data_IF_783953613000
#
_entry.id   IF_783953613000
#
_cell.length_a   1.000
_cell.length_b   1.000
_cell.length_c   1.000
_cell.angle_alpha   90.00
_cell.angle_beta   90.00
_cell.angle_gamma   90.00
#
_symmetry.space_group_name_H-M   'P 1'
#
loop_
_entity.id
_entity.type
_entity.pdbx_description
1 polymer ?
#
# COMPACT_ATOMS: atom_id res chain seq x y z
N UNK A 1 -15.79 -7.69 25.30
CA UNK A 1 -16.29 -6.40 23.30
C UNK A 1 -16.92 -7.38 22.91
N UNK A 2 -18.31 -6.62 22.08
CA UNK A 2 -19.55 -7.42 21.42
C UNK A 2 -18.60 -8.08 20.50
N UNK A 3 -19.55 -8.78 19.90
CA UNK A 3 -19.42 -9.86 18.51
C UNK A 3 -19.17 -8.90 17.42
N UNK A 4 -20.53 -7.83 17.52
CA UNK A 4 -20.40 -6.83 16.84
C UNK A 4 -19.80 -5.61 16.21
N UNK A 5 -19.24 -5.15 17.64
CA UNK A 5 -17.97 -4.22 17.67
C UNK A 5 -16.69 -4.43 17.04
N UNK A 6 -16.05 -6.06 17.44
CA UNK A 6 -14.88 -6.75 16.82
C UNK A 6 -15.19 -6.81 15.11
N UNK A 7 -16.08 -7.25 15.08
CA UNK A 7 -16.74 -7.33 13.40
C UNK A 7 -16.60 -5.97 12.48
N UNK A 8 -16.92 -5.26 12.75
CA UNK A 8 -16.92 -3.60 13.07
C UNK A 8 -15.34 -3.26 12.46
N UNK A 9 -14.40 -3.54 13.93
CA UNK A 9 -13.04 -3.08 13.58
C UNK A 9 -12.12 -4.29 12.63
N UNK A 10 -12.58 -4.93 12.70
CA UNK A 10 -11.71 -6.44 11.48
C UNK A 10 -12.29 -5.55 9.89
N UNK A 11 -13.45 -5.15 9.32
CA UNK A 11 -14.28 -4.42 8.53
C UNK A 11 -13.82 -3.58 8.36
N UNK A 12 -13.68 -2.82 8.80
CA UNK A 12 -12.30 -1.12 8.89
C UNK A 12 -11.03 -1.78 8.55
N UNK A 13 -10.31 -2.55 9.23
CA UNK A 13 -9.06 -2.98 9.14
C UNK A 13 -8.85 -3.04 7.38
N UNK A 14 -9.46 -3.92 7.10
CA UNK A 14 -9.65 -4.39 5.53
C UNK A 14 -9.71 -3.77 4.39
N UNK A 15 -11.01 -2.54 5.24
CA UNK A 15 -10.94 -1.51 4.34
C UNK A 15 -9.64 -0.53 4.38
N UNK A 16 -9.28 -0.50 5.11
CA UNK A 16 -8.00 0.74 5.11
C UNK A 16 -6.77 -0.04 4.50
N UNK A 17 -6.63 -1.26 4.52
CA UNK A 17 -5.61 -2.30 3.86
C UNK A 17 -5.71 -2.05 2.21
N UNK A 18 -7.10 -2.31 2.32
CA UNK A 18 -7.72 -2.17 0.80
C UNK A 18 -7.33 -0.73 -0.08
N UNK A 19 -8.24 0.20 0.61
CA UNK A 19 -7.75 1.75 0.42
C UNK A 19 -6.14 2.08 0.28
N UNK A 20 -5.21 1.70 0.89
CA UNK A 20 -3.72 1.26 1.19
C UNK A 20 -2.93 1.08 -0.64
N UNK A 21 -3.78 0.49 -1.36
CA UNK A 21 -3.28 -0.18 -2.28
C UNK A 21 -4.07 0.77 -3.52
N UNK A 22 -5.31 0.71 -3.69
CA UNK A 22 -5.92 1.48 -4.11
C UNK A 22 -5.88 3.20 -4.39
N UNK A 23 -5.02 3.72 -3.49
CA UNK A 23 -4.38 4.89 -3.42
C UNK A 23 -3.15 5.41 -4.21
N UNK A 24 -2.44 3.97 -4.35
CA UNK A 24 -1.15 3.85 -4.76
C UNK A 24 -0.67 4.77 -6.55
N UNK A 25 -2.26 4.28 -7.46
CA UNK A 25 -1.83 5.04 -8.30
C UNK A 25 -2.29 6.67 -8.81
N UNK A 26 -3.49 6.92 -7.64
CA UNK A 26 -3.24 8.24 -7.34
C UNK A 26 -2.42 9.11 -7.95
N UNK A 27 -0.90 9.57 -7.30
CA UNK A 27 -0.34 10.52 -7.93
C UNK A 27 0.25 10.52 -8.89
N UNK A 28 0.11 8.86 -9.27
CA UNK A 28 0.73 8.87 -11.11
C UNK A 28 -0.28 9.14 -11.96
N UNK A 29 -1.29 9.10 -11.59
CA UNK A 29 -2.59 9.56 -12.67
C UNK A 29 -2.79 10.87 -12.53
N UNK A 30 -2.54 11.97 -11.51
CA UNK A 30 -2.47 12.70 -11.49
C UNK A 30 -1.40 14.06 -12.25
N UNK A 31 0.26 12.93 -12.10
CA UNK A 31 1.16 12.94 -12.53
C UNK A 31 0.89 13.36 -14.11
N UNK A 32 0.39 12.00 -14.69
CA UNK A 32 -0.40 11.61 -16.14
C UNK A 32 -1.14 12.95 -16.71
N UNK A 33 -1.96 13.40 -15.82
CA UNK A 33 -3.15 14.40 -16.63
C UNK A 33 -2.27 15.74 -16.20
N UNK A 34 -1.07 16.22 -15.34
CA UNK A 34 -1.29 17.33 -15.44
C UNK A 34 0.33 17.29 -16.85
N UNK A 35 1.57 16.30 -16.80
CA UNK A 35 2.47 16.40 -17.58
C UNK A 35 1.85 16.09 -19.00
N UNK A 36 0.85 14.67 -19.01
CA UNK A 36 0.99 14.63 -20.80
C UNK A 36 -0.27 15.19 -20.93
N UNK A 37 -1.18 15.24 -20.30
CA UNK A 37 -2.54 15.50 -21.11
C UNK A 37 -2.71 17.28 -20.61
N UNK A 38 -1.72 17.83 -20.10
CA UNK A 38 -1.45 19.32 -20.02
C UNK A 38 -2.83 20.28 -18.98
N UNK A 39 -3.06 18.85 -18.47
CA UNK A 39 -4.89 19.52 -17.71
C UNK A 39 -4.39 20.42 -16.13
N UNK A 40 -4.92 21.53 -16.44
CA UNK A 40 -4.19 22.68 -15.23
C UNK A 40 -5.19 21.64 -13.78
N UNK A 41 -5.11 21.12 -12.74
CA UNK A 41 -5.56 20.16 -11.65
C UNK A 41 -5.58 21.17 -10.46
N UNK A 42 -6.19 22.21 -10.19
CA UNK A 42 -5.67 23.03 -8.93
C UNK A 42 -6.86 22.59 -7.53
N UNK A 43 -6.37 22.88 -6.16
CA UNK A 43 -7.57 22.54 -5.42
C UNK A 43 -8.13 21.28 -4.88
N UNK A 44 -9.76 21.78 -5.06
CA UNK A 44 -10.31 20.31 -5.31
C UNK A 44 -10.82 19.52 -5.85
N UNK A 45 -9.99 19.86 -7.25
CA UNK A 45 -10.25 19.17 -8.35
C UNK A 45 -8.96 17.88 -7.98
N UNK A 46 -8.20 18.17 -7.38
CA UNK A 46 -7.13 16.79 -6.56
C UNK A 46 -7.98 15.58 -6.43
N UNK A 47 -8.85 16.14 -5.50
CA UNK A 47 -9.89 15.48 -4.42
C UNK A 47 -10.39 14.40 -5.37
N UNK A 48 -10.94 14.91 -6.69
CA UNK A 48 -11.61 13.93 -7.83
C UNK A 48 -11.32 12.51 -7.88
N UNK A 49 -9.86 12.51 -7.79
CA UNK A 49 -8.76 11.47 -8.01
C UNK A 49 -9.15 10.68 -6.74
N UNK A 50 -9.52 10.74 -5.73
CA UNK A 50 -10.01 9.89 -5.15
C UNK A 50 -11.27 9.13 -4.61
N UNK A 51 -12.14 9.56 -5.58
CA UNK A 51 -13.49 9.15 -5.59
C UNK A 51 -13.57 7.63 -6.14
N UNK A 52 -12.84 6.98 -7.33
CA UNK A 52 -12.69 5.66 -7.89
C UNK A 52 -11.75 4.81 -6.86
N UNK A 53 -10.96 5.13 -6.07
CA UNK A 53 -10.70 4.32 -4.80
C UNK A 53 -11.16 4.10 -3.62
N UNK A 54 -12.46 4.97 -3.31
CA UNK A 54 -12.80 5.31 -2.39
C UNK A 54 -14.50 4.58 -2.58
N UNK A 55 -15.08 4.75 -3.61
CA UNK A 55 -16.24 3.78 -4.11
C UNK A 55 -15.03 2.29 -4.52
N UNK A 56 -14.30 1.91 -4.69
CA UNK A 56 -14.27 0.49 -4.90
C UNK A 56 -13.48 -0.11 -3.78
N UNK A 57 -12.58 0.73 -2.74
CA UNK A 57 -12.79 -0.26 -1.74
C UNK A 57 -13.65 -0.39 -0.57
N UNK A 58 -14.93 0.62 -0.82
CA UNK A 58 -16.12 0.91 -0.46
C UNK A 58 -17.12 -0.63 -0.67
N UNK A 59 -17.16 -1.02 -1.79
CA UNK A 59 -18.02 -2.17 -2.30
C UNK A 59 -17.27 -3.24 -1.60
N UNK A 60 -15.81 -3.27 -1.75
CA UNK A 60 -14.75 -4.33 -1.53
C UNK A 60 -15.45 -4.43 0.13
N UNK A 61 -15.74 -3.35 1.21
CA UNK A 61 -15.69 -3.33 2.52
C UNK A 61 -17.17 -4.03 2.55
N UNK A 62 -17.77 -3.58 2.21
CA UNK A 62 -19.19 -4.57 2.09
C UNK A 62 -19.17 -6.18 1.32
N UNK A 63 -18.68 -6.68 0.36
CA UNK A 63 -18.41 -7.68 -0.15
C UNK A 63 -17.64 -8.60 1.32
N UNK A 64 -16.93 -8.17 1.72
CA UNK A 64 -16.02 -8.95 2.62
C UNK A 64 -16.63 -9.10 3.77
N UNK A 65 -17.33 -7.75 4.32
CA UNK A 65 -18.09 -8.33 5.26
C UNK A 65 -19.62 -8.82 5.42
N UNK A 66 -19.82 -8.87 4.16
CA UNK A 66 -21.14 -10.20 3.78
C UNK A 66 -20.39 -11.78 4.29
N UNK A 67 -18.87 -11.69 3.31
CA UNK A 67 -18.40 -12.89 3.22
C UNK A 67 -17.92 -13.68 5.23
N UNK A 68 -17.81 -12.55 5.75
CA UNK A 68 -17.15 -12.52 7.49
C UNK A 68 -17.65 -12.15 8.34
N UNK A 69 -19.39 -12.13 7.44
CA UNK A 69 -20.29 -12.11 8.97
C UNK A 69 -20.19 -13.00 9.97
N UNK A 70 -19.92 -12.89 11.16
CA UNK A 70 -20.21 -14.22 12.48
C UNK A 70 -21.39 -15.48 12.20
N UNK A 71 -21.65 -16.25 11.66
CA UNK A 71 -22.42 -17.42 11.67
C UNK A 71 -21.90 -18.30 13.04
N UNK A 72 -23.20 -18.82 13.42
CA UNK A 72 -22.85 -19.79 14.95
C UNK A 72 -21.77 -21.41 13.17
N UNK A 73 -21.76 -21.64 12.63
CA UNK A 73 -21.13 -22.66 11.49
C UNK A 73 -19.74 -22.06 11.95
N UNK A 74 -19.18 -20.70 11.29
CA UNK A 74 -18.42 -20.35 11.20
C UNK A 74 -17.09 -19.99 12.72
N UNK A 75 -18.45 -19.53 13.61
CA UNK A 75 -17.82 -19.30 15.34
C UNK A 75 -16.93 -20.90 15.35
N UNK A 76 -17.79 -22.12 15.37
CA UNK A 76 -17.50 -23.01 15.33
C UNK A 76 -16.39 -24.10 14.92
N UNK A 77 -16.16 -23.57 13.44
CA UNK A 77 -14.95 -23.29 12.53
C UNK A 77 -13.82 -23.05 13.23
N UNK A 78 -14.19 -21.70 13.55
CA UNK A 78 -12.90 -20.65 14.08
C UNK A 78 -12.52 -21.30 15.63
N UNK A 79 -13.17 -22.09 16.54
CA UNK A 79 -13.17 -22.57 17.79
C UNK A 79 -12.12 -23.97 17.50
N UNK A 80 -12.27 -24.39 16.22
CA UNK A 80 -11.70 -25.66 16.11
C UNK A 80 -10.03 -25.33 15.17
N UNK A 81 -9.99 -24.17 14.30
CA UNK A 81 -8.84 -24.15 13.26
C UNK A 81 -7.65 -22.72 14.45
N UNK A 82 -8.21 -22.28 15.72
CA UNK A 82 -7.70 -21.54 16.97
C UNK A 82 -7.48 -22.36 17.94
N UNK A 83 -8.15 -23.56 18.35
CA UNK A 83 -8.15 -24.49 19.69
C UNK A 83 -7.43 -24.20 20.55
N UNK A 84 -5.95 -24.15 19.82
CA UNK A 84 -4.49 -23.67 20.75
C UNK A 84 -4.62 -22.09 21.34
N UNK A 85 -4.85 -21.69 20.49
CA UNK A 85 -4.94 -20.05 20.78
C UNK A 85 -6.17 -19.34 21.42
N UNK A 86 -7.16 -19.92 21.19
CA UNK A 86 -8.25 -19.92 22.01
C UNK A 86 -8.33 -20.31 23.81
N UNK A 87 -7.74 -21.20 23.87
CA UNK A 87 -7.43 -21.91 25.15
C UNK A 87 -6.37 -20.99 26.25
N UNK A 88 -5.09 -20.83 25.42
CA UNK A 88 -4.61 -20.09 26.38
C UNK A 88 -4.77 -18.43 26.43
N UNK A 89 -5.51 -17.83 25.88
CA UNK A 89 -5.76 -16.21 26.02
C UNK A 89 -7.18 -15.80 26.44
N UNK A 90 -8.15 -16.83 27.04
CA UNK A 90 -9.55 -16.72 27.58
C UNK A 90 -10.09 -16.15 26.72
N UNK A 91 -9.67 -15.41 25.35
CA UNK A 91 -10.06 -14.06 24.69
C UNK A 91 -11.49 -14.40 23.40
N UNK A 92 -12.57 -15.37 23.59
CA UNK A 92 -13.28 -15.81 23.10
C UNK A 92 -13.99 -14.69 21.87
N UNK A 93 -13.72 -13.93 21.66
CA UNK A 93 -13.80 -12.75 20.67
C UNK A 93 -13.38 -12.28 19.65
N UNK A 94 -11.65 -12.24 19.83
CA UNK A 94 -11.02 -11.23 18.82
C UNK A 94 -10.76 -12.22 17.53
N UNK A 95 -10.71 -13.31 17.79
CA UNK A 95 -10.44 -14.28 16.43
C UNK A 95 -11.76 -14.84 15.82
N UNK A 96 -13.34 -14.09 16.23
CA UNK A 96 -14.29 -14.74 16.13
C UNK A 96 -14.81 -13.83 14.35
N UNK A 97 -14.02 -13.04 14.23
CA UNK A 97 -14.47 -12.04 13.18
C UNK A 97 -13.63 -12.26 11.94
N UNK A 98 -12.69 -13.30 12.31
CA UNK A 98 -11.80 -13.47 11.16
C UNK A 98 -11.82 -15.31 10.15
N UNK A 99 -13.27 -15.92 10.33
CA UNK A 99 -13.33 -17.11 9.73
C UNK A 99 -14.04 -16.95 8.44
N UNK A 100 -13.55 -17.12 7.64
CA UNK A 100 -14.75 -17.46 6.44
C UNK A 100 -14.20 -18.84 6.19
N UNK A 101 -15.65 -18.87 5.08
CA UNK A 101 -15.20 -20.38 4.92
C UNK A 101 -14.46 -21.04 3.76
N UNK A 102 -13.61 -21.85 3.25
CA UNK A 102 -12.78 -21.95 2.12
C UNK A 102 -13.10 -21.13 0.90
N UNK A 103 -14.34 -21.20 0.82
CA UNK A 103 -14.84 -20.36 -0.77
C UNK A 103 -14.94 -19.15 0.01
N UNK A 104 -15.15 -18.20 1.04
CA UNK A 104 -15.62 -17.29 1.38
C UNK A 104 -13.98 -16.69 0.84
N UNK A 105 -12.96 -17.19 1.77
CA UNK A 105 -11.00 -17.06 1.69
C UNK A 105 -11.02 -16.73 0.22
N UNK A 106 -11.36 -17.90 -1.07
CA UNK A 106 -10.55 -17.94 -1.66
C UNK A 106 -11.10 -16.58 -2.16
N UNK A 107 -12.77 -16.33 -2.76
CA UNK A 107 -13.17 -14.69 -3.22
C UNK A 107 -13.09 -14.04 -3.34
N UNK A 108 -12.31 -13.48 -1.32
CA UNK A 108 -12.14 -12.56 -1.07
C UNK A 108 -10.37 -12.78 -1.09
N UNK A 109 -9.61 -13.33 -1.33
CA UNK A 109 -8.27 -13.13 -1.97
C UNK A 109 -8.06 -12.85 -3.10
N UNK A 110 -9.52 -13.19 -4.17
CA UNK A 110 -9.15 -13.28 -6.01
C UNK A 110 -9.50 -11.73 -5.63
N UNK A 111 -11.07 -11.37 -5.18
CA UNK A 111 -10.89 -9.46 -5.34
C UNK A 111 -10.16 -8.55 -4.63
N UNK A 112 -9.50 -9.10 -3.58
CA UNK A 112 -7.70 -8.21 -3.07
C UNK A 112 -7.17 -8.16 -4.48
N UNK A 113 -6.40 -9.52 -4.88
CA UNK A 113 -6.06 -9.46 -5.89
C UNK A 113 -6.01 -8.40 -7.03
N UNK A 114 -7.95 -8.14 -7.95
CA UNK A 114 -7.97 -7.37 -8.61
C UNK A 114 -7.26 -5.84 -8.01
N UNK A 115 -8.11 -5.92 -6.90
CA UNK A 115 -7.98 -4.56 -6.74
C UNK A 115 -5.91 -4.46 -6.42
N UNK A 116 -5.04 -5.29 -6.23
CA UNK A 116 -3.86 -4.91 -5.88
C UNK A 116 -3.32 -4.94 -7.82
N UNK A 117 -3.56 -5.70 -8.46
CA UNK A 117 -2.89 -5.51 -9.86
C UNK A 117 -3.31 -4.97 -10.29
N UNK A 118 -5.10 -4.86 -10.39
CA UNK A 118 -5.66 -3.48 -11.16
C UNK A 118 -4.50 -1.97 -11.06
N UNK A 119 -4.55 -1.44 -9.82
CA UNK A 119 -3.86 -0.61 -9.37
C UNK A 119 -2.41 -0.72 -10.10
N UNK A 120 -1.63 -1.44 -9.81
CA UNK A 120 -0.31 -1.27 -10.16
C UNK A 120 0.19 -1.54 -11.65
N UNK A 121 -1.20 -2.29 -12.30
CA UNK A 121 -1.32 -1.86 -13.88
C UNK A 121 -1.80 -0.41 -14.31
N UNK A 122 -2.00 0.22 -13.82
CA UNK A 122 -2.34 1.97 -13.62
C UNK A 122 -1.20 2.67 -13.46
N UNK A 123 -0.02 1.96 -12.32
CA UNK A 123 1.08 2.66 -12.28
C UNK A 123 1.56 2.30 -13.07
N UNK A 124 2.11 1.12 -13.51
CA UNK A 124 2.85 1.18 -14.67
C UNK A 124 2.63 1.50 -15.53
N UNK A 125 1.10 1.83 -16.48
CA UNK A 125 0.69 2.37 -17.46
C UNK A 125 1.11 3.89 -17.56
N UNK A 126 1.22 4.70 -16.12
CA UNK A 126 1.10 5.91 -16.05
C UNK A 126 2.46 6.13 -15.91
N UNK A 127 3.80 5.21 -15.41
CA UNK A 127 4.99 5.43 -15.05
C UNK A 127 5.63 5.23 -16.59
N UNK A 128 5.29 4.18 -17.57
CA UNK A 128 5.44 3.92 -18.85
C UNK A 128 5.45 5.74 -19.67
N UNK A 129 4.11 5.96 -19.40
CA UNK A 129 4.27 7.47 -20.56
C UNK A 129 4.85 8.23 -19.76
N UNK A 130 4.70 8.75 -18.75
CA UNK A 130 5.76 9.68 -17.66
C UNK A 130 6.91 9.81 -18.53
N UNK A 131 7.01 8.57 -18.15
CA UNK A 131 8.94 8.50 -18.37
C UNK A 131 8.98 8.94 -19.98
N UNK A 132 8.36 8.57 -20.96
CA UNK A 132 8.48 8.76 -22.59
C UNK A 132 8.08 10.02 -22.65
N UNK A 133 7.39 10.52 -22.22
CA UNK A 133 7.29 12.45 -21.69
C UNK A 133 8.88 13.01 -20.82
N UNK A 134 9.17 12.45 -20.43
CA UNK A 134 10.08 13.14 -20.29
C UNK A 134 11.92 13.03 -20.24
N UNK A 135 12.09 11.97 -21.56
CA UNK A 135 12.61 12.06 -22.45
C UNK A 135 12.08 12.60 -23.52
N UNK A 136 11.18 13.02 -24.04
CA UNK A 136 10.96 13.28 -25.38
C UNK A 136 10.26 14.35 -25.26
N UNK A 137 9.00 15.59 -25.01
CA UNK A 137 9.00 16.65 -24.29
C UNK A 137 9.59 17.18 -23.79
N UNK A 138 9.77 16.81 -22.40
CA UNK A 138 10.21 17.38 -21.22
C UNK A 138 12.12 17.92 -21.72
N UNK A 139 12.98 17.26 -23.17
CA UNK A 139 14.15 17.79 -23.44
C UNK A 139 14.29 19.27 -23.48
N UNK A 140 12.97 20.22 -24.01
CA UNK A 140 13.31 21.06 -24.28
C UNK A 140 12.44 22.11 -23.08
N UNK A 141 12.31 21.63 -21.52
CA UNK A 141 11.86 22.47 -20.75
C UNK A 141 13.56 22.82 -20.18
N UNK A 142 13.81 23.99 -19.23
CA UNK A 142 14.83 23.98 -18.36
C UNK A 142 15.46 22.82 -17.88
N UNK A 143 16.32 22.35 -17.39
CA UNK A 143 17.22 21.55 -17.15
C UNK A 143 16.95 20.56 -15.70
N UNK A 144 16.64 22.14 -14.48
CA UNK A 144 16.39 22.32 -13.41
C UNK A 144 14.59 21.32 -12.77
N UNK A 145 14.02 22.26 -14.50
CA UNK A 145 12.34 21.63 -14.13
C UNK A 145 12.68 20.05 -14.25
N UNK A 146 13.33 19.74 -15.31
CA UNK A 146 13.61 17.85 -16.22
C UNK A 146 14.17 17.60 -14.79
N UNK A 147 14.96 18.02 -14.06
CA UNK A 147 16.11 17.22 -13.18
C UNK A 147 15.02 16.52 -12.14
N UNK A 148 13.71 17.55 -11.69
CA UNK A 148 13.15 17.72 -10.63
C UNK A 148 12.02 16.21 -10.85
N UNK A 149 11.60 16.70 -12.25
CA UNK A 149 10.18 15.77 -12.50
C UNK A 149 11.17 14.17 -12.40
N UNK A 150 12.36 13.98 -13.26
CA UNK A 150 12.90 13.02 -13.47
C UNK A 150 13.23 12.27 -12.02
N UNK A 151 13.52 12.83 -10.74
CA UNK A 151 13.79 12.73 -9.58
C UNK A 151 12.46 12.24 -9.02
N UNK A 152 11.52 13.10 -8.79
CA UNK A 152 10.30 13.20 -8.40
C UNK A 152 9.71 11.42 -8.99
N UNK A 153 9.55 11.40 -10.73
CA UNK A 153 9.16 10.11 -11.32
C UNK A 153 10.06 8.98 -10.77
N UNK A 154 11.36 8.89 -10.26
CA UNK A 154 12.24 8.19 -10.10
C UNK A 154 11.76 7.29 -8.27
N UNK A 155 11.61 8.30 -8.04
CA UNK A 155 11.07 8.30 -6.52
C UNK A 155 9.48 7.57 -6.24
N UNK A 156 8.58 7.85 -6.58
CA UNK A 156 7.52 7.52 -6.81
C UNK A 156 7.29 5.72 -7.45
N UNK A 157 8.36 5.47 -8.22
CA UNK A 157 8.40 4.32 -8.75
C UNK A 157 9.05 3.46 -7.69
N UNK A 158 9.97 3.79 -6.96
CA UNK A 158 10.78 3.13 -6.10
C UNK A 158 9.81 2.85 -4.52
N UNK A 159 8.91 3.93 -4.43
CA UNK A 159 7.71 3.79 -3.63
C UNK A 159 6.66 2.77 -3.70
N UNK A 160 7.09 2.82 -5.27
CA UNK A 160 5.54 1.76 -5.72
C UNK A 160 6.24 0.30 -5.46
N UNK A 161 7.11 0.09 -6.05
CA UNK A 161 7.67 -1.59 -6.31
C UNK A 161 8.65 -1.62 -4.79
N UNK A 162 9.46 -1.23 -4.06
CA UNK A 162 10.11 -1.24 -3.24
C UNK A 162 8.83 -2.24 -2.10
N UNK A 163 7.69 -1.47 -1.87
CA UNK A 163 7.17 -2.02 -0.57
C UNK A 163 6.34 -3.30 -1.18
N UNK A 164 6.60 -3.81 -3.12
CA UNK A 164 6.00 -4.43 -3.73
C UNK A 164 6.77 -5.70 -3.32
N UNK A 165 8.19 -5.73 -4.09
CA UNK A 165 8.92 -6.68 -3.92
C UNK A 165 8.66 -7.51 -2.39
N UNK A 166 9.02 -6.60 -1.00
CA UNK A 166 9.06 -6.99 -0.35
C UNK A 166 7.38 -7.67 0.71
N UNK A 167 6.75 -7.23 0.29
CA UNK A 167 5.25 -7.27 0.88
C UNK A 167 3.92 -8.48 -0.34
N UNK A 168 4.61 -8.29 -1.60
CA UNK A 168 3.62 -9.11 -2.65
C UNK A 168 4.53 -10.58 -2.81
N UNK A 169 5.84 -10.50 -2.51
CA UNK A 169 6.26 -12.24 -2.51
C UNK A 169 5.77 -12.70 -1.11
N UNK A 170 5.48 -12.60 -0.06
CA UNK A 170 5.28 -13.12 1.59
C UNK A 170 3.45 -13.28 1.58
N UNK A 171 2.81 -12.29 0.81
CA UNK A 171 1.28 -12.03 0.30
C UNK A 171 1.50 -13.52 -0.58
N UNK A 172 1.76 -13.13 -1.93
CA UNK A 172 1.66 -14.34 -3.09
C UNK A 172 1.40 -15.66 -2.28
N UNK A 173 2.62 -15.90 -1.31
CA UNK A 173 3.50 -17.07 -0.93
C UNK A 173 2.14 -17.80 0.16
N UNK A 174 1.79 -17.07 0.88
CA UNK A 174 0.87 -17.07 2.19
C UNK A 174 -0.26 -17.42 1.03
N UNK A 175 -1.41 -16.89 0.16
CA UNK A 175 -2.08 -16.68 -1.04
C UNK A 175 -1.80 -18.19 -1.53
N UNK A 176 -0.67 -18.81 -1.65
CA UNK A 176 -0.71 -20.00 -2.56
C UNK A 176 -0.69 -21.12 -1.39
N UNK A 177 -0.54 -20.82 -0.21
CA UNK A 177 -0.79 -21.75 0.97
C UNK A 177 -2.03 -21.69 1.16
N UNK A 178 -2.64 -20.72 1.31
CA UNK A 178 -4.08 -21.09 2.01
C UNK A 178 -4.67 -22.10 0.36
N UNK A 179 -4.54 -21.38 -0.53
CA UNK A 179 -4.98 -22.47 -2.03
C UNK A 179 -4.54 -23.91 -1.82
N UNK A 180 -3.57 -23.96 -1.75
CA UNK A 180 -3.11 -25.23 -1.08
C UNK A 180 -3.68 -26.44 0.11
N UNK A 181 -4.20 -25.39 0.86
CA UNK A 181 -4.58 -25.80 1.89
C UNK A 181 -3.78 -26.57 3.41
N UNK A 182 -2.48 -25.71 3.05
CA UNK A 182 -1.24 -26.26 4.12
C UNK A 182 -1.47 -25.70 5.37
N UNK A 183 -0.76 -25.81 6.28
CA UNK A 183 -0.94 -25.95 7.31
C UNK A 183 -1.40 -24.52 7.91
N UNK A 184 -2.33 -23.65 8.74
CA UNK A 184 -2.17 -22.37 8.71
C UNK A 184 -2.34 -21.52 9.67
N UNK A 185 -1.76 -22.35 10.52
CA UNK A 185 -1.11 -22.02 12.05
C UNK A 185 0.27 -21.10 12.18
N UNK A 186 1.05 -22.02 11.22
CA UNK A 186 2.49 -21.62 11.34
C UNK A 186 2.20 -20.10 10.41
N UNK A 187 1.75 -20.57 9.17
CA UNK A 187 1.48 -19.19 8.28
C UNK A 187 0.52 -18.05 8.57
N UNK A 188 -0.47 -17.98 9.65
CA UNK A 188 -0.66 -16.26 10.09
C UNK A 188 -0.01 -15.58 10.71
N UNK A 189 1.05 -16.59 11.50
CA UNK A 189 2.16 -15.50 12.04
C UNK A 189 3.04 -15.41 11.41
N UNK A 190 3.64 -15.83 10.66
CA UNK A 190 4.67 -15.99 9.67
C UNK A 190 3.97 -14.38 9.17
N UNK A 191 2.75 -14.37 8.34
CA UNK A 191 2.52 -13.61 6.98
C UNK A 191 2.13 -12.10 7.75
N UNK A 192 1.18 -12.43 8.86
CA UNK A 192 1.25 -11.06 9.66
C UNK A 192 1.73 -10.20 10.56
N UNK A 193 3.13 -10.55 10.53
CA UNK A 193 4.41 -9.57 10.76
C UNK A 193 4.65 -8.69 9.61
N UNK A 194 4.82 -9.35 8.71
CA UNK A 194 5.54 -8.42 7.56
C UNK A 194 4.32 -7.53 7.32
N UNK A 195 2.79 -8.06 7.21
CA UNK A 195 1.70 -7.16 6.68
C UNK A 195 1.64 -5.62 7.54
N UNK A 196 2.19 -6.06 9.12
CA UNK A 196 2.17 -5.34 9.74
C UNK A 196 3.34 -3.91 9.47
N UNK A 197 4.32 -3.62 8.74
CA UNK A 197 5.15 -3.04 8.36
C UNK A 197 4.92 -2.37 7.40
N UNK A 198 4.03 -2.72 6.15
CA UNK A 198 3.81 -2.10 4.92
C UNK A 198 3.52 -0.42 5.52
N UNK A 199 3.12 0.61 6.58
CA UNK A 199 2.54 1.77 6.65
C UNK A 199 4.58 2.43 7.11
N UNK A 200 5.87 1.54 7.51
CA UNK A 200 7.20 1.69 7.79
C UNK A 200 7.47 1.83 6.64
N UNK A 201 7.40 0.64 5.39
CA UNK A 201 8.38 0.76 4.80
C UNK A 201 8.71 1.71 3.27
N UNK A 202 7.04 2.59 3.36
CA UNK A 202 6.83 3.88 1.93
C UNK A 202 7.95 4.66 2.83
N UNK A 203 7.70 5.52 4.04
CA UNK A 203 8.40 6.28 4.38
C UNK A 203 10.10 5.89 4.25
N UNK A 204 10.08 4.86 5.15
CA UNK A 204 11.83 4.61 4.62
C UNK A 204 12.57 4.38 3.09
N UNK A 205 11.78 3.72 2.27
CA UNK A 205 12.14 4.22 0.53
C UNK A 205 12.17 5.63 0.41
N UNK A 206 10.66 6.50 0.94
CA UNK A 206 10.71 7.43 0.74
C UNK A 206 12.25 8.63 1.18
N UNK A 207 12.77 8.40 2.24
CA UNK A 207 13.62 9.18 3.28
C UNK A 207 14.68 8.62 2.16
N UNK A 208 15.29 7.47 1.62
CA UNK A 208 16.21 6.58 1.36
C UNK A 208 16.89 7.49 0.04
N UNK A 209 15.42 7.37 -0.57
CA UNK A 209 15.69 7.78 -2.11
C UNK A 209 15.50 9.23 -2.45
N UNK A 210 14.99 9.90 -1.86
CA UNK A 210 15.12 11.46 -1.90
C UNK A 210 16.00 12.48 -1.26
N UNK A 211 17.13 12.91 -1.84
CA UNK A 211 18.08 13.74 -1.55
C UNK A 211 17.61 14.82 -0.41
N UNK A 212 16.43 15.58 -0.37
CA UNK A 212 16.80 16.21 0.27
C UNK A 212 15.99 16.04 1.88
N UNK A 213 15.37 14.79 2.05
CA UNK A 213 14.99 14.57 3.36
C UNK A 213 16.60 13.49 3.53
N UNK A 214 16.82 12.48 2.95
CA UNK A 214 18.35 11.87 3.29
C UNK A 214 19.26 13.19 3.44
N UNK A 215 19.78 13.53 2.85
CA UNK A 215 20.69 15.10 3.22
C UNK A 215 20.27 15.79 4.66
N UNK A 216 18.74 15.95 5.10
CA UNK A 216 18.26 16.31 6.20
C UNK A 216 18.72 15.54 7.64
N UNK A 217 18.44 14.35 7.45
CA UNK A 217 18.29 13.00 8.48
C UNK A 217 19.93 12.66 8.46
N UNK A 218 20.37 12.32 7.40
CA UNK A 218 22.07 12.17 7.42
C UNK A 218 22.69 13.18 6.33
N UNK A 219 23.21 14.36 7.43
CA UNK A 219 23.88 15.50 6.36
C UNK A 219 25.21 14.65 6.28
N UNK A 220 25.75 15.14 4.78
CA UNK A 220 27.05 14.81 4.56
C UNK A 220 28.14 15.80 5.28
N UNK A 221 29.08 15.69 5.75
CA UNK A 221 29.76 16.43 6.62
C UNK A 221 30.29 17.35 5.66
N UNK A 222 30.76 16.85 4.40
CA UNK A 222 31.70 17.45 3.27
C UNK A 222 30.91 18.85 2.71
N UNK A 223 29.02 18.65 2.48
CA UNK A 223 28.80 19.96 2.26
C UNK A 223 28.77 20.97 3.08
N UNK A 224 28.81 20.67 4.86
CA UNK A 224 28.69 21.63 5.31
C UNK A 224 30.36 22.51 5.63
N UNK A 225 31.02 21.84 5.42
CA UNK A 225 32.60 22.40 5.44
C UNK A 225 32.72 23.99 3.98
N UNK A 226 32.40 23.10 2.81
CA UNK A 226 32.34 24.26 2.31
C UNK A 226 31.56 25.65 2.54
N UNK A 227 30.06 25.27 2.63
CA UNK A 227 29.48 26.58 3.07
C UNK A 227 29.66 27.63 4.22
N UNK A 228 30.71 26.87 5.30
CA UNK A 228 31.53 27.27 6.09
C UNK A 228 32.49 27.96 5.68
N UNK A 229 33.38 27.60 4.47
CA UNK A 229 34.60 27.99 3.85
C UNK A 229 34.22 29.08 3.11
N UNK A 230 33.11 28.98 2.49
CA UNK A 230 32.38 30.44 1.55
C UNK A 230 32.01 31.44 2.30
N UNK A 231 31.13 31.52 3.64
CA UNK A 231 31.05 32.31 4.95
C UNK A 231 32.16 33.05 5.26
N UNK A 232 33.44 32.35 5.44
CA UNK A 232 34.56 32.70 6.09
C UNK A 232 35.43 33.89 5.01
N UNK A 233 35.24 33.07 3.85
CA UNK A 233 36.00 34.20 2.47
C UNK A 233 35.50 35.60 2.00
N UNK A 234 34.07 35.43 2.93
CA UNK A 234 33.42 36.71 2.25
C UNK A 234 32.94 37.63 3.61
N UNK A 235 34.12 37.66 4.72
CA UNK A 235 34.14 38.54 5.68
C UNK A 235 35.59 39.10 5.75
#
# INVERSE_FOLDING_TARGET
MSTGLNFLFISMYFYFVSLSFALIPVPFVYRYLVLIKERDIEGFAYLKLYIVPFAVTSIHMVYTSFLYYPSDEKIEFAKILFHGVFMENGSDHWNVGYVGTPIATRTSVFDMSVICNGSYSVVFWCSMKIYKNLKGKMAMASAKTRDLQSQLTRIMIAQAVGPMVVFMLPVLFYTYCIVSQADQIALSITFGLPLAWIPLANPVVTIWFMKPYRNTIFPNKSVTSIQNISSTQAS
#
